data_IF_470503601338
#
_entry.id   IF_470503601338
#
_cell.length_a   1.000
_cell.length_b   1.000
_cell.length_c   1.000
_cell.angle_alpha   90.00
_cell.angle_beta   90.00
_cell.angle_gamma   90.00
#
_symmetry.space_group_name_H-M   'P 1'
#
loop_
_entity.id
_entity.type
_entity.pdbx_description
1 polymer ?
#
# COMPACT_ATOMS: atom_id res chain seq x y z
N UNK A 1 -7.19 -10.47 -17.11
CA UNK A 1 -7.49 -8.95 -16.14
C UNK A 1 -5.46 -8.89 -16.14
N UNK A 2 -4.90 -8.38 -16.63
CA UNK A 2 -3.73 -8.57 -16.33
C UNK A 2 -3.80 -6.96 -15.60
N UNK A 3 -2.91 -6.82 -14.44
CA UNK A 3 -2.68 -5.40 -14.24
C UNK A 3 -1.50 -5.15 -15.28
N UNK A 4 -2.22 -3.54 -15.66
CA UNK A 4 -1.25 -2.38 -16.33
C UNK A 4 0.17 -1.92 -15.51
N UNK A 5 1.17 -2.08 -15.90
CA UNK A 5 2.62 -1.68 -15.00
C UNK A 5 2.49 0.09 -15.11
N UNK A 6 1.46 0.50 -16.13
CA UNK A 6 1.36 2.27 -15.83
C UNK A 6 1.04 2.88 -14.74
N UNK A 7 0.39 2.10 -13.79
CA UNK A 7 -0.40 2.74 -12.58
C UNK A 7 0.85 2.66 -11.66
N UNK A 8 2.33 1.88 -12.06
CA UNK A 8 3.17 1.99 -10.99
C UNK A 8 3.93 3.37 -10.86
N UNK A 9 3.26 3.95 -10.52
CA UNK A 9 4.03 6.09 -10.40
C UNK A 9 2.92 7.11 -9.89
N UNK A 10 1.87 6.37 -10.22
CA UNK A 10 0.40 7.19 -10.27
C UNK A 10 -0.79 7.64 -8.99
N UNK A 11 -1.32 8.43 -8.43
CA UNK A 11 -2.80 8.10 -7.46
C UNK A 11 -3.95 7.51 -8.15
N UNK A 12 -4.07 6.41 -7.39
CA UNK A 12 -5.47 5.95 -8.38
C UNK A 12 -6.71 6.59 -8.41
N UNK A 13 -6.74 7.97 -7.15
CA UNK A 13 -7.70 8.96 -7.01
C UNK A 13 -7.78 9.86 -8.31
N UNK A 14 -6.58 10.77 -7.80
CA UNK A 14 -5.97 11.79 -8.62
C UNK A 14 -5.38 12.13 -9.89
N UNK A 15 -4.33 10.52 -10.16
CA UNK A 15 -3.48 10.35 -11.21
C UNK A 15 -2.71 11.05 -11.31
N UNK A 16 -1.59 11.69 -10.19
CA UNK A 16 -0.63 12.61 -9.86
C UNK A 16 0.57 11.83 -9.41
N UNK A 17 1.41 11.79 -9.79
CA UNK A 17 2.56 11.17 -9.51
C UNK A 17 3.09 11.13 -7.98
N UNK A 18 2.75 12.85 -7.21
CA UNK A 18 2.93 12.81 -5.96
C UNK A 18 2.97 11.71 -5.19
N UNK A 19 3.33 11.10 -4.66
CA UNK A 19 3.60 9.47 -4.26
C UNK A 19 4.97 9.30 -3.39
N UNK A 20 4.25 9.26 -1.87
CA UNK A 20 5.12 8.69 -0.81
C UNK A 20 5.30 7.18 -0.46
N UNK A 21 6.19 6.24 -0.68
CA UNK A 21 6.40 4.96 -0.27
C UNK A 21 6.91 4.38 0.89
N UNK A 22 6.41 4.02 1.96
CA UNK A 22 7.24 3.62 2.61
C UNK A 22 7.35 1.50 2.86
N UNK A 23 8.06 0.77 2.52
CA UNK A 23 8.64 -0.54 2.74
C UNK A 23 8.31 -0.90 4.26
N UNK A 24 8.10 -1.89 4.91
CA UNK A 24 8.11 -2.45 5.90
C UNK A 24 7.94 -3.34 5.96
N UNK A 25 8.63 -4.76 7.14
CA UNK A 25 8.37 -6.18 7.36
C UNK A 25 7.35 -6.27 8.90
N UNK A 26 6.44 -6.71 8.52
CA UNK A 26 5.67 -7.37 9.65
C UNK A 26 4.76 -8.48 9.67
N UNK A 27 5.29 -9.45 10.50
CA UNK A 27 5.34 -10.58 10.58
C UNK A 27 5.36 -11.87 9.82
N UNK A 28 6.86 -10.95 9.66
CA UNK A 28 7.67 -11.98 7.97
C UNK A 28 7.30 -11.12 6.67
N UNK A 29 6.20 -10.78 6.55
CA UNK A 29 5.33 -10.55 5.10
C UNK A 29 5.90 -9.08 4.74
N UNK A 30 6.19 -8.71 3.81
CA UNK A 30 6.51 -7.43 3.17
C UNK A 30 4.99 -6.44 2.79
N UNK A 31 5.17 -5.09 3.78
CA UNK A 31 3.89 -4.49 3.24
C UNK A 31 4.07 -3.21 2.70
N UNK A 32 3.72 -2.55 2.10
CA UNK A 32 3.90 -1.21 1.32
C UNK A 32 2.52 -0.29 2.03
N UNK A 33 3.28 0.84 2.55
CA UNK A 33 2.62 1.75 2.65
C UNK A 33 2.52 3.25 2.02
N UNK A 34 1.64 3.63 1.15
CA UNK A 34 1.96 4.30 -0.03
C UNK A 34 0.32 5.64 0.60
N UNK A 35 1.22 7.13 0.36
CA UNK A 35 0.16 8.50 0.55
C UNK A 35 0.66 8.75 -0.91
N UNK A 36 -0.67 10.03 -1.37
CA UNK A 36 -0.58 10.76 -2.28
C UNK A 36 -0.24 12.37 -1.51
N UNK A 37 0.24 13.14 -1.98
CA UNK A 37 0.55 14.05 -1.55
C UNK A 37 -0.47 15.43 -2.03
N UNK A 38 -1.03 15.30 -2.75
CA UNK A 38 -1.78 15.73 -3.96
C UNK A 38 -3.24 15.80 -3.58
N UNK A 39 -3.92 14.63 -3.24
CA UNK A 39 -5.06 14.43 -3.10
C UNK A 39 -5.11 13.67 -1.63
N UNK A 40 -4.06 13.14 -0.45
CA UNK A 40 -4.07 12.76 0.62
C UNK A 40 -4.33 11.42 0.80
N UNK A 41 -5.00 10.67 -0.71
CA UNK A 41 -5.32 9.32 -0.70
C UNK A 41 -4.12 8.48 -0.30
N UNK A 42 -4.40 7.32 0.80
CA UNK A 42 -3.76 6.49 1.30
C UNK A 42 -3.86 5.00 1.28
N UNK A 43 -3.04 3.87 1.10
CA UNK A 43 -3.84 2.53 0.64
C UNK A 43 -2.48 2.07 0.95
N UNK A 44 -2.88 0.59 1.58
CA UNK A 44 -1.23 -0.32 1.56
C UNK A 44 -1.54 -1.27 0.65
N UNK A 45 -0.32 -2.66 -0.19
CA UNK A 45 -0.06 -3.29 -0.82
C UNK A 45 0.68 -4.22 -0.31
N UNK A 46 0.72 -5.35 -0.80
CA UNK A 46 1.29 -6.75 -0.19
C UNK A 46 1.58 -7.27 -1.50
N UNK A 47 2.35 -7.73 -1.87
CA UNK A 47 3.00 -8.19 -3.47
C UNK A 47 2.33 -7.66 -4.19
N UNK A 48 2.85 -6.19 -4.08
CA UNK A 48 2.09 -5.54 -5.19
C UNK A 48 0.18 -5.66 -5.14
N UNK A 49 -0.27 -6.10 -4.49
CA UNK A 49 -2.06 -5.89 -4.43
C UNK A 49 -2.43 -5.23 -3.55
N UNK A 50 -3.23 -4.39 -3.48
CA UNK A 50 -3.80 -3.67 -2.66
C UNK A 50 -4.40 -4.52 -1.17
N UNK A 51 -4.59 -4.21 -0.22
CA UNK A 51 -5.23 -5.01 0.94
C UNK A 51 -5.63 -3.70 1.72
N UNK A 52 -6.55 -4.33 2.39
CA UNK A 52 -7.61 -3.58 3.36
C UNK A 52 -6.76 -3.17 4.97
N UNK A 53 -6.90 -1.85 5.39
CA UNK A 53 -6.15 -1.82 6.96
C UNK A 53 -6.35 -2.45 7.36
N UNK A 54 -7.69 -3.60 7.90
CA UNK A 54 -8.25 -4.71 9.18
C UNK A 54 -7.27 -5.60 8.49
N UNK A 55 -6.71 -5.93 7.40
CA UNK A 55 -5.72 -6.84 7.20
C UNK A 55 -4.58 -6.56 7.75
N UNK A 56 -3.96 -5.66 7.44
CA UNK A 56 -2.90 -5.06 8.37
C UNK A 56 -2.91 -5.18 9.74
N UNK A 57 -3.76 -4.35 9.91
CA UNK A 57 -3.94 -4.87 11.95
C UNK A 57 -3.85 -6.25 11.71
N UNK A 58 -4.56 -6.95 11.32
CA UNK A 58 -4.56 -8.55 11.97
C UNK A 58 -3.17 -9.26 11.79
N UNK A 59 -2.37 -8.74 11.08
CA UNK A 59 -0.64 -9.33 10.58
C UNK A 59 0.09 -8.59 12.20
N UNK A 60 -0.17 -7.08 12.50
CA UNK A 60 0.40 -6.92 13.28
C UNK A 60 -0.24 -6.86 15.03
N UNK A 61 -1.34 -7.46 14.81
CA UNK A 61 -2.50 -7.91 16.34
C UNK A 61 -1.45 -9.47 16.89
N UNK A 62 -1.28 -9.95 15.17
CA UNK A 62 -0.26 -12.18 15.39
C UNK A 62 1.38 -11.83 15.49
N UNK A 63 1.64 -10.86 15.24
CA UNK A 63 3.24 -10.50 15.50
C UNK A 63 3.34 -10.01 16.81
N UNK A 64 2.51 -10.12 17.67
CA UNK A 64 2.45 -9.75 19.28
C UNK A 64 2.46 -10.71 20.19
N UNK A 65 1.68 -11.79 19.70
CA UNK A 65 1.42 -13.53 20.19
C UNK A 65 2.34 -13.87 20.27
#
# INVERSE_FOLDING_TARGET
MTRDPKTAGTCPVCRTGELITISMTVNGAELRFTTCHACEAKWWTREGEEIPLRSVIGMVVEARS
#
